data_IF_180393781660
#
_entry.id   IF_180393781660
#
_cell.length_a   1.000
_cell.length_b   1.000
_cell.length_c   1.000
_cell.angle_alpha   90.00
_cell.angle_beta   90.00
_cell.angle_gamma   90.00
#
_symmetry.space_group_name_H-M   'P 1'
#
loop_
_entity.id
_entity.type
_entity.pdbx_description
1 polymer ?
#
# COMPACT_ATOMS: atom_id res chain seq x y z
N UNK A 1 2.01 25.81 -11.85
CA UNK A 1 1.26 24.84 -12.93
C UNK A 1 0.58 23.67 -12.58
N UNK A 2 -0.25 23.07 -11.97
CA UNK A 2 -1.09 21.44 -11.17
C UNK A 2 -1.32 20.87 -12.63
N UNK A 3 -0.60 19.79 -12.72
CA UNK A 3 -1.14 18.96 -13.95
C UNK A 3 -1.43 17.83 -13.16
N UNK A 4 -2.70 16.97 -13.79
CA UNK A 4 -3.38 15.74 -13.38
C UNK A 4 -3.76 15.33 -14.36
N UNK A 5 -3.12 13.99 -13.91
CA UNK A 5 -3.33 12.81 -14.55
C UNK A 5 -4.81 12.36 -14.12
N UNK A 6 -5.73 11.47 -14.47
CA UNK A 6 -6.60 10.21 -14.09
C UNK A 6 -7.26 9.19 -15.29
N UNK A 7 -7.53 8.03 -14.60
CA UNK A 7 -7.94 7.32 -15.51
C UNK A 7 -9.61 7.29 -15.45
N UNK A 8 -10.03 8.23 -14.20
CA UNK A 8 -11.38 8.16 -14.08
C UNK A 8 -12.23 9.53 -14.00
N UNK A 9 -12.89 9.47 -15.05
CA UNK A 9 -13.52 10.95 -15.60
C UNK A 9 -14.70 11.19 -14.05
N UNK A 10 -14.84 10.22 -13.42
CA UNK A 10 -16.53 10.57 -12.60
C UNK A 10 -15.90 11.23 -10.82
N UNK A 11 -14.62 12.03 -10.83
CA UNK A 11 -14.27 12.03 -9.68
C UNK A 11 -14.20 13.76 -9.72
N UNK A 12 -14.59 13.59 -8.67
CA UNK A 12 -14.19 15.78 -8.20
C UNK A 12 -12.81 16.25 -8.14
N UNK A 13 -11.70 15.28 -8.29
CA UNK A 13 -10.73 15.79 -8.27
C UNK A 13 -10.14 16.27 -10.19
N UNK A 14 -11.60 15.61 -11.03
CA UNK A 14 -11.15 16.00 -12.45
C UNK A 14 -11.95 16.76 -12.74
N UNK A 15 -13.08 17.87 -11.97
CA UNK A 15 -13.09 19.19 -12.43
C UNK A 15 -12.62 20.11 -12.82
N UNK A 16 -12.99 20.83 -13.96
CA UNK A 16 -12.34 21.85 -14.47
C UNK A 16 -11.40 22.83 -14.16
N UNK A 17 -11.85 22.98 -12.72
CA UNK A 17 -11.13 24.33 -11.88
C UNK A 17 -9.63 23.48 -10.89
N UNK A 18 -9.90 22.42 -10.85
CA UNK A 18 -9.06 21.65 -10.10
C UNK A 18 -7.64 21.37 -10.54
N UNK A 19 -7.62 21.75 -11.67
CA UNK A 19 -5.83 21.90 -12.25
C UNK A 19 -5.61 22.71 -13.56
N UNK A 20 -4.52 23.21 -13.44
CA UNK A 20 -4.27 23.97 -14.54
C UNK A 20 -4.32 23.19 -15.98
N UNK A 21 -4.21 21.64 -16.33
CA UNK A 21 -4.22 20.65 -17.61
C UNK A 21 -4.38 19.22 -17.11
N UNK A 22 -4.98 18.51 -17.01
CA UNK A 22 -5.97 17.81 -16.67
C UNK A 22 -5.40 16.66 -18.29
N UNK A 23 -5.00 15.07 -18.05
CA UNK A 23 -5.10 14.18 -18.72
C UNK A 23 -6.12 13.09 -18.39
N UNK A 24 -6.49 12.07 -19.72
CA UNK A 24 -7.34 11.19 -19.28
C UNK A 24 -6.64 9.91 -19.66
N UNK A 25 -5.60 9.56 -19.19
CA UNK A 25 -4.67 8.30 -19.60
C UNK A 25 -4.97 7.44 -18.88
N UNK A 26 -4.58 5.65 -19.18
CA UNK A 26 -4.47 4.82 -18.11
C UNK A 26 -2.97 5.39 -16.99
N UNK A 27 -3.05 4.86 -15.78
CA UNK A 27 -1.90 5.29 -14.62
C UNK A 27 -0.89 4.06 -15.44
N UNK A 28 -0.50 4.01 -15.90
CA UNK A 28 0.61 3.48 -16.61
C UNK A 28 1.80 3.90 -16.88
N UNK A 29 3.25 2.84 -16.86
CA UNK A 29 4.29 3.24 -17.03
C UNK A 29 4.23 4.33 -18.19
N UNK A 30 3.95 3.56 -19.15
CA UNK A 30 3.74 4.62 -20.53
C UNK A 30 3.29 5.61 -20.66
N UNK A 31 2.20 5.69 -20.38
CA UNK A 31 0.78 6.92 -20.65
C UNK A 31 1.75 7.72 -19.48
N UNK A 32 1.90 7.58 -17.99
CA UNK A 32 2.77 8.64 -17.58
C UNK A 32 4.20 9.38 -18.18
N UNK A 33 5.17 8.54 -18.30
CA UNK A 33 6.12 9.35 -19.01
C UNK A 33 5.54 9.89 -20.12
N UNK A 34 4.86 9.78 -21.38
CA UNK A 34 4.44 10.30 -22.20
C UNK A 34 4.16 12.16 -21.67
N UNK A 35 2.68 11.85 -20.82
CA UNK A 35 2.93 12.92 -20.14
C UNK A 35 4.20 13.69 -19.34
N UNK A 36 4.68 12.99 -18.69
CA UNK A 36 6.20 13.56 -18.60
C UNK A 36 6.91 14.39 -19.56
N UNK A 37 7.24 13.66 -20.43
CA UNK A 37 7.59 14.16 -21.53
C UNK A 37 7.05 15.44 -22.18
N UNK A 38 5.87 15.42 -22.56
CA UNK A 38 5.12 16.49 -23.14
C UNK A 38 5.32 18.08 -22.13
N UNK A 39 5.43 17.65 -20.75
CA UNK A 39 5.00 18.77 -20.02
C UNK A 39 6.71 18.85 -19.56
N UNK A 40 7.73 18.46 -19.86
CA UNK A 40 9.02 19.25 -20.17
C UNK A 40 9.13 19.90 -21.97
N UNK A 41 8.60 19.06 -22.15
CA UNK A 41 8.66 20.21 -23.95
C UNK A 41 7.67 21.98 -23.68
N UNK A 42 6.78 21.57 -22.73
CA UNK A 42 5.79 23.07 -22.20
C UNK A 42 6.60 23.62 -21.01
N UNK A 43 7.42 23.11 -20.69
CA UNK A 43 8.26 24.08 -19.50
C UNK A 43 8.94 23.16 -18.99
N UNK A 44 9.30 23.84 -17.25
CA UNK A 44 10.01 22.95 -16.47
C UNK A 44 9.22 21.92 -15.07
N UNK A 45 9.62 20.43 -15.48
CA UNK A 45 8.58 19.76 -14.46
C UNK A 45 9.06 19.51 -13.37
N UNK A 46 8.80 20.29 -12.58
CA UNK A 46 9.69 19.71 -11.07
C UNK A 46 9.40 18.26 -10.32
N UNK A 47 8.43 17.71 -10.54
CA UNK A 47 8.32 16.21 -10.32
C UNK A 47 6.86 15.61 -10.80
N UNK A 48 6.51 14.54 -9.83
CA UNK A 48 5.08 13.92 -9.61
C UNK A 48 4.98 13.64 -8.32
N UNK A 49 3.87 13.85 -7.82
CA UNK A 49 3.45 13.17 -6.99
C UNK A 49 2.28 11.87 -7.07
N UNK A 50 2.73 10.94 -6.50
CA UNK A 50 2.52 9.97 -6.97
C UNK A 50 1.14 9.00 -5.50
N UNK A 51 1.50 9.82 -4.83
CA UNK A 51 0.57 10.13 -3.17
C UNK A 51 -0.63 10.26 -3.40
N UNK A 52 -2.07 10.51 -2.63
CA UNK A 52 -3.53 10.28 -2.70
C UNK A 52 -4.62 10.03 -4.11
N UNK A 53 -3.68 8.97 -4.79
CA UNK A 53 -4.41 8.07 -5.79
C UNK A 53 -4.48 7.08 -5.61
N UNK A 54 -4.70 6.56 -4.14
CA UNK A 54 -4.18 5.08 -4.30
C UNK A 54 -2.84 4.41 -4.85
N UNK A 55 -3.54 3.50 -4.66
CA UNK A 55 -2.42 2.04 -5.19
C UNK A 55 -1.47 1.94 -6.30
N UNK A 56 -2.33 2.39 -7.18
CA UNK A 56 -2.07 2.45 -9.14
C UNK A 56 -1.04 3.26 -8.95
N UNK A 57 -1.19 4.75 -8.77
CA UNK A 57 -0.19 5.86 -8.97
C UNK A 57 1.12 5.15 -7.91
N UNK A 58 1.13 4.72 -6.73
CA UNK A 58 1.95 4.37 -6.11
C UNK A 58 3.11 3.42 -6.88
N UNK A 59 2.75 2.37 -7.86
CA UNK A 59 3.11 0.83 -8.19
C UNK A 59 4.43 2.03 -9.56
N UNK A 60 3.72 3.09 -9.61
CA UNK A 60 4.64 3.93 -10.50
C UNK A 60 6.08 4.46 -10.25
N UNK A 61 5.89 4.69 -8.70
CA UNK A 61 6.93 5.44 -8.02
C UNK A 61 8.69 4.92 -8.59
N UNK A 62 8.62 3.73 -8.75
CA UNK A 62 9.80 3.22 -8.75
C UNK A 62 10.14 3.36 -10.58
N UNK A 63 9.49 3.36 -11.63
CA UNK A 63 9.45 3.59 -12.61
C UNK A 63 10.20 4.97 -13.21
N UNK A 64 9.31 5.94 -12.34
CA UNK A 64 9.52 7.36 -12.75
C UNK A 64 11.11 8.00 -11.82
N UNK A 65 11.47 6.80 -10.89
CA UNK A 65 12.45 7.47 -10.13
C UNK A 65 13.93 7.03 -10.61
N UNK A 66 13.59 5.93 -11.53
CA UNK A 66 14.39 4.95 -12.48
C UNK A 66 15.08 5.97 -13.28
N UNK A 67 13.76 6.54 -13.65
CA UNK A 67 13.98 8.05 -15.32
C UNK A 67 14.58 9.02 -14.81
N UNK A 68 14.54 9.39 -13.50
CA UNK A 68 14.86 10.47 -12.96
C UNK A 68 14.08 11.86 -12.94
N UNK A 69 12.63 10.99 -12.81
CA UNK A 69 11.35 11.95 -12.38
C UNK A 69 10.96 12.32 -11.32
N UNK A 70 11.70 13.20 -10.33
CA UNK A 70 11.56 13.27 -8.88
C UNK A 70 10.20 13.15 -8.47
N UNK A 71 10.22 12.70 -7.62
CA UNK A 71 8.98 12.34 -6.86
C UNK A 71 8.76 13.77 -5.35
N UNK A 72 8.10 14.00 -5.48
CA UNK A 72 7.18 15.12 -5.27
C UNK A 72 6.60 15.07 -3.69
N UNK A 73 6.79 15.18 -2.64
CA UNK A 73 6.22 14.74 -1.21
C UNK A 73 7.50 13.76 -0.66
N UNK A 74 6.88 12.06 -0.45
CA UNK A 74 7.75 11.59 0.33
C UNK A 74 8.19 10.62 -0.50
N UNK A 75 9.97 10.66 -0.97
CA UNK A 75 10.81 10.29 -1.81
C UNK A 75 10.29 7.94 -1.74
N UNK A 76 10.42 8.15 -3.23
CA UNK A 76 10.30 6.80 -3.36
C UNK A 76 10.83 5.67 -2.50
N UNK A 77 12.04 5.86 -2.06
CA UNK A 77 12.82 4.97 -0.65
C UNK A 77 11.52 4.64 0.38
N UNK A 78 11.37 5.75 0.59
CA UNK A 78 10.43 6.02 1.97
C UNK A 78 9.10 4.95 1.57
N UNK A 79 8.76 5.28 -0.03
CA UNK A 79 7.09 4.73 -0.17
C UNK A 79 7.61 2.81 -0.14
N UNK A 80 8.63 2.62 -0.92
CA UNK A 80 9.17 1.35 -0.61
C UNK A 80 9.07 0.40 1.04
N UNK A 81 9.99 1.68 1.70
CA UNK A 81 10.15 1.29 2.59
C UNK A 81 8.46 1.30 3.76
N UNK A 82 7.60 1.68 3.40
CA UNK A 82 6.54 1.50 3.94
C UNK A 82 5.62 0.38 3.47
N UNK A 83 5.73 0.35 2.18
CA UNK A 83 5.33 -0.97 1.19
C UNK A 83 5.81 -2.36 2.01
N UNK A 84 7.20 -2.49 1.59
CA UNK A 84 8.27 -3.77 1.66
C UNK A 84 7.69 -3.90 2.95
N UNK A 85 7.37 -5.19 3.61
CA UNK A 85 6.84 -5.22 4.67
C UNK A 85 8.08 -6.17 5.64
N UNK A 86 8.91 -6.22 4.37
CA UNK A 86 10.39 -6.72 5.48
C UNK A 86 11.41 -5.80 6.12
N UNK A 87 11.05 -4.76 5.02
CA UNK A 87 11.85 -3.23 5.31
C UNK A 87 11.22 -2.42 6.61
N UNK A 88 9.66 -2.61 6.39
CA UNK A 88 8.63 -2.35 7.58
C UNK A 88 8.90 -2.06 8.38
N UNK A 89 8.83 -4.00 8.85
CA UNK A 89 8.95 -4.70 9.76
C UNK A 89 10.49 -4.11 10.68
N UNK A 90 11.49 -4.08 9.90
CA UNK A 90 12.96 -3.76 10.47
C UNK A 90 12.60 -2.31 10.96
N UNK A 91 12.45 -1.88 10.46
CA UNK A 91 12.14 0.08 11.13
C UNK A 91 11.21 0.01 11.96
N UNK A 92 10.12 -0.82 12.38
CA UNK A 92 9.43 -1.25 13.69
C UNK A 92 10.01 -1.37 14.89
N UNK A 93 10.53 -2.82 14.56
CA UNK A 93 11.70 -3.04 15.85
C UNK A 93 12.55 -2.45 15.57
N UNK A 94 13.51 -1.33 15.14
CA UNK A 94 14.23 -0.34 14.95
C UNK A 94 13.76 0.92 16.05
N UNK A 95 12.51 0.87 16.07
CA UNK A 95 11.74 2.15 16.79
C UNK A 95 11.25 1.07 17.70
N UNK A 96 11.68 0.40 18.53
CA UNK A 96 11.49 -0.34 19.53
C UNK A 96 9.13 -0.02 19.91
N UNK A 97 8.90 0.07 18.45
CA UNK A 97 7.24 -0.33 18.39
C UNK A 97 6.49 -1.76 18.26
N UNK A 98 5.55 -1.55 19.20
CA UNK A 98 4.89 -2.90 19.18
C UNK A 98 4.14 -3.14 17.45
N UNK A 99 4.08 -4.38 16.76
CA UNK A 99 3.62 -5.18 15.70
C UNK A 99 2.45 -6.06 16.13
N UNK A 100 1.71 -6.62 15.84
CA UNK A 100 1.00 -7.85 15.90
C UNK A 100 2.16 -8.84 15.91
N UNK A 101 2.16 -9.96 16.28
CA UNK A 101 3.21 -11.37 15.67
C UNK A 101 2.37 -11.64 14.28
N UNK A 102 3.28 -11.65 13.45
CA UNK A 102 3.46 -12.40 11.51
C UNK A 102 4.07 -12.64 11.36
N UNK A 103 3.60 -13.58 10.36
CA UNK A 103 4.21 -14.68 9.46
C UNK A 103 3.67 -14.72 8.00
N UNK A 104 4.42 -15.32 7.42
CA UNK A 104 4.29 -15.47 6.21
C UNK A 104 4.35 -17.12 5.78
N UNK A 105 3.51 -17.72 5.06
CA UNK A 105 3.32 -19.33 4.89
C UNK A 105 3.27 -19.32 3.38
N UNK A 106 3.64 -20.28 2.87
CA UNK A 106 3.38 -21.06 1.55
C UNK A 106 2.83 -22.21 1.22
N UNK A 107 1.90 -22.69 2.47
CA UNK A 107 1.70 -24.07 2.35
C UNK A 107 1.13 -24.29 4.31
N UNK A 108 0.48 -25.13 3.86
CA UNK A 108 -0.57 -25.50 5.90
C UNK A 108 0.42 -26.05 6.38
N UNK A 109 1.41 -26.81 6.45
CA UNK A 109 2.45 -27.06 7.42
C UNK A 109 3.33 -26.14 7.52
N UNK A 110 3.56 -24.77 6.97
CA UNK A 110 4.04 -23.97 7.45
C UNK A 110 3.46 -22.52 8.10
N UNK A 111 2.34 -23.03 7.65
CA UNK A 111 1.06 -21.47 8.58
C UNK A 111 1.09 -22.41 9.80
N UNK A 112 0.65 -23.70 9.97
CA UNK A 112 0.35 -24.59 11.50
C UNK A 112 2.14 -23.97 12.29
N UNK A 113 3.01 -24.10 11.66
CA UNK A 113 4.48 -24.24 12.60
C UNK A 113 4.38 -22.63 12.96
N UNK A 114 4.44 -21.50 12.25
CA UNK A 114 4.08 -20.05 12.49
C UNK A 114 2.95 -20.03 13.79
N UNK A 115 1.76 -20.68 13.50
CA UNK A 115 0.30 -20.76 14.13
C UNK A 115 0.64 -21.36 15.83
N UNK A 116 1.82 -22.39 15.84
CA UNK A 116 1.65 -22.50 17.19
C UNK A 116 2.91 -21.61 18.13
N UNK A 117 3.74 -20.10 17.37
CA UNK A 117 4.08 -19.72 18.01
C UNK A 117 3.33 -18.33 18.08
N UNK A 118 2.24 -17.44 17.47
CA UNK A 118 1.31 -16.93 17.04
C UNK A 118 0.73 -16.98 18.02
N UNK A 119 0.11 -18.41 18.41
CA UNK A 119 -1.25 -18.36 18.88
C UNK A 119 -2.86 -17.60 18.45
N UNK A 120 -3.85 -18.78 18.35
CA UNK A 120 -5.25 -18.47 17.82
C UNK A 120 -5.51 -17.22 19.02
N UNK A 121 -6.69 -16.41 18.11
CA UNK A 121 -7.00 -16.16 16.73
C UNK A 121 -5.88 -15.25 15.77
N UNK A 122 -6.10 -15.68 14.81
CA UNK A 122 -5.16 -14.97 13.69
C UNK A 122 -5.94 -14.92 12.26
N UNK A 123 -5.76 -13.81 11.69
CA UNK A 123 -6.16 -13.25 10.66
C UNK A 123 -5.55 -13.88 9.53
N UNK A 124 -5.77 -14.58 7.99
CA UNK A 124 -5.10 -14.50 7.09
C UNK A 124 -5.54 -13.83 6.38
N UNK A 125 -4.94 -13.46 5.38
CA UNK A 125 -5.06 -13.31 3.73
C UNK A 125 -4.18 -13.48 3.00
N UNK A 126 -4.54 -13.64 1.58
CA UNK A 126 -3.69 -13.99 0.60
C UNK A 126 -2.38 -12.51 0.67
N UNK A 127 -1.27 -12.86 0.38
CA UNK A 127 -0.14 -11.73 0.04
C UNK A 127 -0.43 -10.94 -0.91
N UNK A 128 -1.17 -10.85 -2.01
CA UNK A 128 -1.31 -10.22 -3.42
C UNK A 128 -2.52 -9.61 -3.75
N UNK A 129 -3.78 -10.13 -2.66
CA UNK A 129 -5.52 -9.63 -2.71
C UNK A 129 -5.03 -8.10 -2.49
N UNK A 130 -5.83 -7.74 -2.96
CA UNK A 130 -6.65 -6.01 -2.73
C UNK A 130 -8.10 -6.35 -1.88
N UNK A 131 -8.44 -5.03 -1.74
CA UNK A 131 -9.89 -5.20 -0.85
C UNK A 131 -10.18 -6.17 0.27
N UNK A 132 -9.39 -7.01 0.86
CA UNK A 132 -9.85 -8.10 1.83
C UNK A 132 -10.85 -9.11 1.29
N UNK A 133 -10.48 -9.57 0.35
CA UNK A 133 -11.14 -10.53 -0.32
C UNK A 133 -10.22 -11.91 -0.08
N UNK A 134 -10.84 -12.79 0.43
CA UNK A 134 -10.70 -13.84 0.92
C UNK A 134 -8.97 -13.78 2.22
N UNK A 135 -9.64 -12.44 3.23
CA UNK A 135 -9.56 -12.52 4.53
C UNK A 135 -9.82 -12.93 5.27
N UNK A 136 -10.04 -13.83 6.46
CA UNK A 136 -10.53 -14.66 7.13
C UNK A 136 -9.90 -14.65 8.75
N UNK A 137 -10.77 -14.31 9.66
CA UNK A 137 -10.32 -14.43 11.25
C UNK A 137 -10.40 -16.02 11.15
N UNK A 138 -9.30 -16.67 11.96
CA UNK A 138 -9.43 -17.98 12.16
C UNK A 138 -8.82 -18.70 13.58
N UNK A 139 -10.13 -19.34 14.31
CA UNK A 139 -10.20 -19.68 15.59
C UNK A 139 -9.17 -20.76 16.19
N UNK A 140 -9.03 -21.87 15.04
CA UNK A 140 -8.96 -22.65 15.51
C UNK A 140 -8.02 -23.69 14.16
N UNK A 141 -7.54 -24.72 14.10
CA UNK A 141 -6.54 -25.42 13.26
C UNK A 141 -7.35 -26.50 12.08
N UNK A 142 -8.54 -26.30 12.60
CA UNK A 142 -10.01 -27.18 11.53
C UNK A 142 -9.91 -26.10 10.67
N UNK A 143 -10.55 -24.79 11.53
CA UNK A 143 -10.72 -23.83 10.37
C UNK A 143 -9.54 -23.47 9.21
N UNK A 144 -8.18 -23.91 9.75
CA UNK A 144 -7.12 -23.55 9.14
C UNK A 144 -6.94 -23.81 7.90
N UNK A 145 -7.35 -25.50 8.09
CA UNK A 145 -7.18 -26.44 7.59
C UNK A 145 -8.50 -25.70 5.97
N UNK A 146 -9.47 -25.70 6.68
CA UNK A 146 -10.97 -25.37 5.88
C UNK A 146 -10.19 -24.39 4.60
N UNK A 147 -9.76 -23.10 5.12
CA UNK A 147 -9.51 -22.42 4.81
C UNK A 147 -8.51 -22.68 3.43
N UNK A 148 -7.23 -23.32 3.78
CA UNK A 148 -5.72 -23.88 2.67
C UNK A 148 -6.61 -24.83 1.32
N UNK A 149 -7.66 -25.91 2.18
CA UNK A 149 -8.41 -26.34 1.27
C UNK A 149 -8.94 -25.81 0.64
N UNK A 150 -9.54 -24.68 0.84
CA UNK A 150 -10.86 -24.16 -0.59
C UNK A 150 -9.89 -23.13 -1.06
N UNK A 151 -8.50 -22.44 -0.86
CA UNK A 151 -7.74 -21.69 -1.40
C UNK A 151 -7.03 -22.51 -2.10
N UNK A 152 -6.58 -23.82 -2.51
CA UNK A 152 -5.46 -24.61 -2.68
C UNK A 152 -5.08 -24.10 -4.45
N UNK A 153 -5.96 -23.19 -4.93
CA UNK A 153 -5.80 -23.47 -6.76
C UNK A 153 -5.43 -22.01 -6.94
N UNK A 154 -5.28 -21.00 -5.57
CA UNK A 154 -5.26 -19.08 -6.01
C UNK A 154 -4.86 -18.72 -4.99
N UNK A 155 -3.65 -19.35 -4.35
CA UNK A 155 -2.98 -18.40 -3.17
C UNK A 155 -1.44 -19.04 -3.36
N UNK A 156 -0.69 -18.40 -3.59
CA UNK A 156 0.75 -18.73 -3.71
C UNK A 156 1.77 -18.88 -2.29
N UNK A 157 1.30 -17.58 -1.64
CA UNK A 157 1.62 -17.22 -0.19
C UNK A 157 0.41 -16.96 0.65
N UNK A 158 0.00 -17.15 1.97
CA UNK A 158 -0.40 -15.95 2.83
C UNK A 158 0.18 -15.18 3.68
N UNK A 159 -0.40 -14.14 3.96
CA UNK A 159 0.02 -13.98 5.47
C UNK A 159 -0.93 -14.22 6.63
N UNK A 160 -0.49 -14.52 7.61
CA UNK A 160 -0.89 -14.77 9.29
C UNK A 160 -0.77 -13.57 10.07
N UNK A 161 -1.69 -12.94 10.53
CA UNK A 161 -1.58 -11.94 11.53
C UNK A 161 -2.05 -12.28 13.17
N UNK A 162 -1.45 -12.17 14.03
CA UNK A 162 -2.17 -12.14 15.41
C UNK A 162 -3.61 -10.96 15.55
N UNK A 163 -4.73 -12.30 15.57
CA UNK A 163 -5.98 -11.07 15.90
C UNK A 163 -5.70 -10.52 16.97
N UNK A 164 -6.19 -9.00 16.72
CA UNK A 164 -6.15 -8.46 18.57
C UNK A 164 -7.66 -8.69 18.94
N UNK A 165 -8.83 -9.28 19.49
CA UNK A 165 -9.60 -9.46 20.19
C UNK A 165 -10.41 -7.39 20.99
N UNK A 166 -10.75 -6.94 20.87
CA UNK A 166 -11.54 -6.06 21.48
C UNK A 166 -10.35 -4.60 21.36
N UNK A 167 -9.62 -4.23 20.21
CA UNK A 167 -8.44 -3.06 20.01
C UNK A 167 -9.87 -2.14 19.61
N UNK A 168 -9.40 -1.19 19.71
CA UNK A 168 -9.80 0.23 19.03
C UNK A 168 -8.92 0.49 17.91
N UNK A 169 -9.35 0.68 16.97
CA UNK A 169 -8.90 0.87 15.34
C UNK A 169 -8.84 2.59 15.72
N UNK A 170 -7.55 3.00 15.36
CA UNK A 170 -7.59 4.69 15.26
C UNK A 170 -6.81 4.78 14.17
N UNK A 171 -7.07 5.26 12.80
CA UNK A 171 -6.51 5.82 11.51
C UNK A 171 -5.56 7.65 11.70
N UNK A 172 -4.69 7.58 11.44
CA UNK A 172 -4.11 8.64 12.19
C UNK A 172 -3.13 8.87 10.32
N UNK A 173 -3.75 10.04 9.83
CA UNK A 173 -2.83 11.19 8.97
C UNK A 173 -1.62 11.63 9.00
N UNK A 174 -0.82 12.01 8.43
CA UNK A 174 0.36 13.39 8.88
C UNK A 174 0.73 13.43 7.93
N UNK A 175 1.52 14.74 7.51
CA UNK A 175 1.78 15.79 6.82
C UNK A 175 2.74 16.71 7.20
N UNK A 176 4.05 16.67 6.53
CA UNK A 176 5.15 17.19 7.11
C UNK A 176 5.61 17.99 6.07
N UNK A 177 6.64 18.83 6.70
CA UNK A 177 7.54 19.64 5.22
C UNK A 177 8.80 19.15 5.49
N UNK A 178 8.87 18.01 6.57
CA UNK A 178 10.71 17.73 6.69
C UNK A 178 11.03 18.31 7.96
N UNK A 179 10.54 19.53 8.75
CA UNK A 179 11.19 20.61 9.93
C UNK A 179 9.50 19.77 11.13
N UNK A 180 8.46 20.39 10.88
CA UNK A 180 7.28 19.73 11.67
C UNK A 180 6.32 19.07 11.02
N UNK A 181 5.37 18.31 11.71
CA UNK A 181 4.26 17.33 11.39
C UNK A 181 3.24 17.38 11.92
N UNK A 182 2.28 17.32 11.04
CA UNK A 182 0.98 17.51 11.44
C UNK A 182 0.20 16.51 11.52
N UNK A 183 -0.10 15.80 12.48
CA UNK A 183 -1.32 14.70 12.58
C UNK A 183 -2.46 14.93 12.62
N UNK A 184 -3.52 14.40 12.01
CA UNK A 184 -4.89 14.25 12.55
C UNK A 184 -5.28 13.05 12.45
N UNK A 185 -5.67 12.63 13.55
CA UNK A 185 -6.56 11.41 14.19
C UNK A 185 -8.25 11.49 13.58
N UNK A 186 -8.16 10.42 12.99
CA UNK A 186 -9.43 10.22 12.31
C UNK A 186 -9.89 8.96 13.08
N UNK A 187 -11.16 8.99 13.71
CA UNK A 187 -11.63 8.49 15.13
C UNK A 187 -12.61 7.88 14.44
N UNK A 188 -12.76 6.22 14.08
CA UNK A 188 -13.46 5.14 13.73
C UNK A 188 -14.36 4.56 15.19
#
# INVERSE_FOLDING_TARGET
MCIRDSCNPETVSTDFDISDRLYFEPLDEESVLEICIAERENGTLLGVIVQLGGQTPLKLAKCLDQKGIKILGTSFDSIDLAEDRDRFKKLINNLELNQPNNAIANNYLEAKKHIEIIGFPVVVRPSYVLGGRAMQIIYDSHELKKYFDKEKNHVKSILIDKFLNDAKEIDVDAISDGKETFLSLIHI
#
